data_IF_493265077731
#
_entry.id   IF_493265077731
#
_cell.length_a   1.000
_cell.length_b   1.000
_cell.length_c   1.000
_cell.angle_alpha   90.00
_cell.angle_beta   90.00
_cell.angle_gamma   90.00
#
_symmetry.space_group_name_H-M   'P 1'
#
loop_
_entity.id
_entity.type
_entity.pdbx_description
1 polymer ?
#
# COMPACT_ATOMS: atom_id res chain seq x y z
N UNK A 1 -0.63 5.15 12.07
CA UNK A 1 -0.89 5.72 13.16
C UNK A 1 0.22 6.97 12.97
N UNK A 2 1.35 6.52 12.58
CA UNK A 2 3.11 7.08 12.54
C UNK A 2 2.77 8.63 11.49
N UNK A 3 1.93 8.35 10.60
CA UNK A 3 1.96 9.69 9.50
C UNK A 3 0.84 10.49 10.81
N UNK A 4 0.14 10.11 10.73
CA UNK A 4 -1.20 11.65 11.90
C UNK A 4 0.15 11.83 13.13
N UNK A 5 0.75 11.33 13.79
CA UNK A 5 1.96 11.20 14.67
C UNK A 5 2.57 12.44 14.68
N UNK A 6 3.06 12.43 13.31
CA UNK A 6 4.41 12.55 12.52
C UNK A 6 3.75 14.25 12.13
N UNK A 7 2.30 14.32 11.73
CA UNK A 7 1.85 15.62 11.58
C UNK A 7 1.57 16.12 12.42
N UNK A 8 0.70 15.75 13.70
CA UNK A 8 0.15 16.73 14.98
C UNK A 8 1.73 16.99 15.84
N UNK A 9 2.81 16.34 15.73
CA UNK A 9 3.92 16.34 15.99
C UNK A 9 4.49 17.47 16.00
N UNK A 10 4.77 18.02 13.94
CA UNK A 10 4.86 18.79 13.16
C UNK A 10 4.39 20.63 13.09
N UNK A 11 3.14 20.42 13.85
CA UNK A 11 2.65 21.13 13.94
C UNK A 11 2.48 22.07 15.45
N UNK A 12 3.07 21.57 16.58
CA UNK A 12 3.67 21.91 17.97
C UNK A 12 2.77 21.20 18.88
N UNK A 13 2.67 20.25 18.85
CA UNK A 13 1.80 19.24 19.61
C UNK A 13 2.66 18.44 20.19
N UNK A 14 2.39 18.56 21.57
CA UNK A 14 2.88 17.16 22.11
C UNK A 14 2.41 15.24 22.07
N UNK A 15 3.45 14.97 21.71
CA UNK A 15 2.68 13.84 21.16
C UNK A 15 3.59 12.34 21.70
N UNK A 16 2.35 11.97 22.62
CA UNK A 16 3.05 10.48 23.41
C UNK A 16 2.59 9.04 22.33
N UNK A 17 3.13 7.96 22.35
CA UNK A 17 2.83 7.09 21.64
C UNK A 17 2.90 5.66 22.17
N UNK A 18 2.12 4.65 22.08
CA UNK A 18 2.73 3.26 22.27
C UNK A 18 2.20 2.27 21.02
N UNK A 19 3.85 1.25 20.70
CA UNK A 19 3.49 0.43 19.54
C UNK A 19 4.14 -0.80 20.07
N UNK A 20 3.93 -2.09 20.38
CA UNK A 20 4.18 -3.09 20.42
C UNK A 20 5.40 -3.28 19.65
N UNK A 21 5.46 -2.67 18.48
CA UNK A 21 6.81 -3.20 17.45
C UNK A 21 7.91 -2.44 18.11
N UNK A 22 9.44 -2.37 18.31
CA UNK A 22 10.20 -1.57 17.97
C UNK A 22 10.75 -1.79 16.63
N UNK A 23 9.90 -1.11 15.19
CA UNK A 23 10.21 -0.88 14.05
C UNK A 23 10.62 0.26 13.78
N UNK A 24 11.34 -0.06 12.14
CA UNK A 24 12.27 1.47 11.60
C UNK A 24 11.03 2.50 11.84
N UNK A 25 10.05 2.66 12.17
CA UNK A 25 9.04 3.66 12.06
C UNK A 25 8.90 4.13 13.18
N UNK A 26 8.78 3.02 13.95
CA UNK A 26 9.14 4.09 15.74
C UNK A 26 10.25 4.67 16.13
N UNK A 27 11.59 4.22 15.32
CA UNK A 27 12.73 4.88 15.92
C UNK A 27 12.68 6.07 14.86
N UNK A 28 12.02 6.06 13.83
CA UNK A 28 11.87 7.47 13.19
C UNK A 28 11.41 8.08 14.17
N UNK A 29 10.26 7.83 14.52
CA UNK A 29 9.26 8.89 15.75
C UNK A 29 10.08 9.15 16.76
N UNK A 30 11.21 8.33 16.99
CA UNK A 30 11.66 8.75 18.59
C UNK A 30 13.10 10.00 17.82
N UNK A 31 13.59 9.37 17.02
CA UNK A 31 14.58 10.49 16.34
C UNK A 31 13.69 12.17 16.04
N UNK A 32 12.51 12.29 15.79
CA UNK A 32 11.76 13.34 15.62
C UNK A 32 11.41 14.02 17.06
N UNK A 33 11.37 13.09 17.73
CA UNK A 33 11.33 14.04 19.20
C UNK A 33 9.96 13.41 20.07
N UNK A 34 9.24 12.14 19.28
CA UNK A 34 7.89 11.51 19.60
C UNK A 34 8.71 10.54 20.86
N UNK A 35 8.07 10.64 22.05
CA UNK A 35 8.02 9.51 23.28
C UNK A 35 7.35 8.22 22.31
N UNK A 36 8.03 6.94 22.17
CA UNK A 36 6.98 5.75 21.94
C UNK A 36 7.59 4.81 22.95
N UNK A 37 6.80 4.21 23.94
CA UNK A 37 6.89 2.59 24.66
C UNK A 37 6.47 1.78 23.78
N UNK A 38 6.99 0.73 24.35
CA UNK A 38 6.83 -0.49 23.98
C UNK A 38 6.02 -1.61 24.97
N UNK A 39 6.13 -1.23 25.88
CA UNK A 39 5.76 -1.59 27.22
C UNK A 39 4.02 -1.27 27.48
N UNK A 40 3.30 -2.15 26.96
CA UNK A 40 1.47 -1.69 27.45
C UNK A 40 1.21 -1.78 29.09
N UNK A 41 1.64 -0.87 29.73
CA UNK A 41 1.56 -0.67 30.99
C UNK A 41 1.20 1.21 31.03
N UNK A 42 0.17 1.06 32.08
CA UNK A 42 -0.28 2.20 32.76
C UNK A 42 1.03 3.50 33.55
N UNK A 43 2.15 2.50 33.84
CA UNK A 43 3.06 3.44 34.45
C UNK A 43 4.01 4.05 33.48
N UNK A 44 3.93 4.20 32.24
CA UNK A 44 4.57 4.86 31.05
C UNK A 44 3.84 5.97 31.24
N UNK A 45 2.66 6.30 31.92
CA UNK A 45 1.93 7.72 31.13
C UNK A 45 2.26 8.60 32.27
N UNK A 46 2.69 9.88 31.43
CA UNK A 46 3.46 10.85 32.58
C UNK A 46 2.01 11.42 32.70
N UNK A 47 1.69 11.26 34.07
CA UNK A 47 0.57 12.18 34.40
C UNK A 47 0.58 13.70 34.80
N UNK A 48 2.05 14.36 34.78
CA UNK A 48 2.27 15.38 34.45
C UNK A 48 1.72 16.69 33.65
N UNK A 49 1.77 15.73 32.37
CA UNK A 49 1.71 16.01 31.14
C UNK A 49 0.35 15.92 30.72
N UNK A 50 -0.73 14.62 30.94
CA UNK A 50 -1.52 13.79 30.42
C UNK A 50 -2.56 14.50 31.26
N UNK A 51 -3.33 15.14 31.14
CA UNK A 51 -5.21 15.60 31.80
C UNK A 51 -6.15 15.48 30.62
N UNK A 52 -7.41 15.29 31.44
CA UNK A 52 -9.11 15.15 30.72
C UNK A 52 -8.91 16.49 29.82
N UNK A 53 -8.50 17.62 29.86
CA UNK A 53 -8.70 18.87 29.17
C UNK A 53 -8.12 19.25 28.39
N UNK A 54 -7.09 18.66 28.25
CA UNK A 54 -5.93 19.08 27.08
C UNK A 54 -5.92 17.62 26.18
N UNK A 55 -5.71 16.79 26.82
CA UNK A 55 -5.43 15.16 26.10
C UNK A 55 -6.28 14.82 24.95
N UNK A 56 -6.01 14.34 24.05
CA UNK A 56 -7.01 13.79 22.78
C UNK A 56 -6.38 11.96 22.85
N UNK A 57 -6.68 10.86 23.07
CA UNK A 57 -6.31 9.67 22.90
C UNK A 57 -6.69 9.33 21.77
N UNK A 58 -6.05 8.72 20.89
CA UNK A 58 -5.97 8.27 19.32
C UNK A 58 -5.56 6.62 19.39
N UNK A 59 -6.52 5.87 18.78
CA UNK A 59 -6.54 4.64 18.62
C UNK A 59 -6.88 4.16 17.33
N UNK A 60 -6.43 2.97 16.43
CA UNK A 60 -6.71 1.92 15.69
C UNK A 60 -6.94 0.96 16.13
N UNK A 61 -8.26 0.15 15.12
CA UNK A 61 -8.92 -0.76 15.31
C UNK A 61 -7.52 -1.99 15.94
N UNK A 62 -6.73 -2.15 15.07
CA UNK A 62 -5.11 -2.97 15.56
C UNK A 62 -5.06 -2.96 16.66
N UNK A 63 -5.00 -2.11 17.83
CA UNK A 63 -5.27 -2.19 18.92
C UNK A 63 -6.02 -3.43 19.90
N UNK A 64 -5.14 -4.37 20.68
CA UNK A 64 -6.12 -5.02 21.19
C UNK A 64 -7.00 -4.58 22.17
N UNK A 65 -8.49 -5.02 22.52
CA UNK A 65 -9.27 -5.36 23.11
C UNK A 65 -8.87 -4.68 25.03
N UNK A 66 -7.82 -5.89 25.06
CA UNK A 66 -7.26 -5.96 26.50
C UNK A 66 -6.14 -5.04 26.79
N UNK A 67 -5.77 -3.95 25.91
CA UNK A 67 -4.31 -2.95 26.22
C UNK A 67 -4.74 -2.24 27.52
N UNK A 68 -3.65 -2.41 28.27
CA UNK A 68 -4.03 -1.63 29.61
C UNK A 68 -4.18 -0.28 29.47
N UNK A 69 -3.55 0.50 28.29
CA UNK A 69 -3.31 2.14 28.16
C UNK A 69 -4.58 2.56 27.76
N UNK A 70 -5.24 1.85 26.52
CA UNK A 70 -6.50 2.50 26.08
C UNK A 70 -7.30 2.31 27.32
N UNK A 71 -7.44 1.16 27.78
CA UNK A 71 -8.51 1.18 28.78
C UNK A 71 -8.49 1.73 29.97
N UNK A 72 -7.27 2.08 30.58
CA UNK A 72 -7.24 3.53 31.41
C UNK A 72 -7.97 4.52 30.98
N UNK A 73 -7.43 5.28 29.61
CA UNK A 73 -7.54 6.44 29.18
C UNK A 73 -9.61 6.13 28.71
N UNK A 74 -10.02 5.12 28.58
CA UNK A 74 -11.38 4.75 28.60
C UNK A 74 -12.16 5.34 29.82
N UNK A 75 -12.27 4.27 30.73
CA UNK A 75 -12.33 4.43 32.37
C UNK A 75 -12.47 5.73 32.64
N UNK A 76 -11.19 6.45 32.79
CA UNK A 76 -11.03 7.61 32.59
C UNK A 76 -11.44 8.77 32.28
N UNK A 77 -12.50 8.48 31.28
CA UNK A 77 -13.20 9.94 30.87
C UNK A 77 -12.52 10.34 29.60
N UNK A 78 -11.19 10.07 29.58
CA UNK A 78 -10.53 10.80 28.32
C UNK A 78 -11.59 11.11 26.58
N UNK A 79 -11.24 12.03 25.99
CA UNK A 79 -11.79 12.01 24.84
C UNK A 79 -10.70 10.89 23.78
N UNK A 80 -11.47 10.16 23.78
CA UNK A 80 -10.61 8.83 22.76
C UNK A 80 -11.53 8.43 21.47
N UNK A 81 -10.94 8.67 20.53
CA UNK A 81 -11.01 8.96 18.69
C UNK A 81 -10.43 7.54 18.30
N UNK A 82 -10.94 7.21 17.18
CA UNK A 82 -10.47 6.53 16.17
C UNK A 82 -9.36 7.11 15.52
N UNK A 83 -7.88 6.66 14.85
CA UNK A 83 -7.23 7.28 13.92
C UNK A 83 -7.79 7.91 12.46
N UNK A 84 -9.01 7.51 12.50
CA UNK A 84 -9.83 7.50 11.37
C UNK A 84 -10.94 9.30 11.36
N UNK A 85 -11.32 9.17 12.31
CA UNK A 85 -12.28 10.07 13.22
C UNK A 85 -11.45 12.01 12.76
N UNK A 86 -9.85 11.25 13.32
CA UNK A 86 -8.84 12.57 13.73
C UNK A 86 -8.19 13.06 12.31
N UNK A 87 -8.07 11.97 11.25
CA UNK A 87 -7.72 12.15 9.73
C UNK A 87 -8.40 12.34 9.28
N UNK A 88 -9.81 12.43 9.34
CA UNK A 88 -11.09 12.78 8.88
C UNK A 88 -10.97 14.36 8.93
N UNK A 89 -11.12 14.76 10.10
CA UNK A 89 -11.21 16.49 10.63
C UNK A 89 -9.89 17.16 9.83
N UNK A 90 -8.52 16.00 10.10
CA UNK A 90 -7.54 17.01 9.41
C UNK A 90 -7.88 17.37 7.99
N UNK A 91 -8.29 16.58 7.18
CA UNK A 91 -8.07 16.31 5.62
C UNK A 91 -9.43 17.40 5.33
N UNK A 92 -10.37 17.17 5.63
CA UNK A 92 -11.74 18.01 5.59
C UNK A 92 -11.71 19.45 5.94
N UNK A 93 -10.79 19.80 6.40
CA UNK A 93 -10.68 21.11 7.24
C UNK A 93 -10.21 22.11 6.06
N UNK A 94 -9.54 21.31 4.86
CA UNK A 94 -8.57 22.10 3.89
C UNK A 94 -9.06 21.69 2.33
N UNK A 95 -7.89 21.80 1.49
CA UNK A 95 -8.21 21.17 -0.05
C UNK A 95 -7.73 19.40 0.13
N UNK A 96 -9.17 19.22 0.30
CA UNK A 96 -8.68 17.36 0.36
C UNK A 96 -8.98 16.83 -0.91
N UNK A 97 -7.33 15.65 -1.13
CA UNK A 97 -7.34 14.63 -3.01
C UNK A 97 -7.80 13.74 -1.83
N UNK A 98 -8.84 12.74 -2.37
CA UNK A 98 -8.88 11.11 -1.50
C UNK A 98 -8.95 9.98 -3.13
N UNK A 99 -7.63 9.17 -2.92
CA UNK A 99 -7.08 8.06 -3.70
C UNK A 99 -8.12 7.15 -2.79
N UNK A 100 -9.43 6.53 -3.71
CA UNK A 100 -9.84 5.21 -3.50
C UNK A 100 -9.75 3.90 -4.42
N UNK A 101 -10.30 2.88 -4.14
CA UNK A 101 -10.41 1.87 -4.52
C UNK A 101 -9.67 0.63 -3.94
N UNK A 102 -10.17 -0.74 -4.47
CA UNK A 102 -9.54 -1.76 -3.73
C UNK A 102 -8.27 -1.76 -3.59
N UNK A 103 -7.31 -1.91 -4.59
CA UNK A 103 -6.01 -1.68 -5.55
C UNK A 103 -5.54 -0.02 -5.85
N UNK A 104 -3.97 -0.42 -5.65
CA UNK A 104 -3.81 0.99 -6.07
C UNK A 104 -3.49 2.10 -5.22
N UNK A 105 -4.37 2.05 -4.09
CA UNK A 105 -4.65 3.58 -3.36
C UNK A 105 -2.97 4.26 -3.38
N UNK A 106 -2.35 3.30 -2.16
CA UNK A 106 -1.15 3.69 -1.88
C UNK A 106 0.27 4.22 -2.93
N UNK A 107 0.17 3.60 -4.09
CA UNK A 107 1.11 3.65 -5.02
C UNK A 107 0.98 5.17 -6.14
N UNK A 108 -0.61 5.50 -6.25
CA UNK A 108 -1.61 6.43 -6.77
C UNK A 108 -0.97 7.46 -6.37
N UNK A 109 -1.61 7.88 -4.78
CA UNK A 109 -1.20 8.32 -3.91
C UNK A 109 0.62 9.08 -3.72
N UNK A 110 0.95 7.78 -3.46
CA UNK A 110 2.55 7.93 -3.74
C UNK A 110 3.29 9.12 -4.58
N UNK A 111 2.69 8.69 -5.92
CA UNK A 111 3.13 8.81 -7.22
C UNK A 111 2.31 10.63 -7.27
N UNK A 112 1.50 10.96 -6.81
CA UNK A 112 0.35 12.00 -6.80
C UNK A 112 1.59 13.16 -6.01
N UNK A 113 1.49 12.47 -4.57
CA UNK A 113 2.58 13.44 -3.49
C UNK A 113 3.90 14.06 -4.18
N UNK A 114 4.62 13.04 -4.78
CA UNK A 114 5.78 12.77 -5.44
C UNK A 114 5.70 13.89 -6.69
N UNK A 115 5.16 14.30 -7.30
CA UNK A 115 4.58 15.05 -8.38
C UNK A 115 4.31 16.56 -7.79
N UNK A 116 3.36 16.71 -6.63
CA UNK A 116 3.30 17.58 -5.89
C UNK A 116 4.48 18.42 -5.19
N UNK A 117 5.72 17.53 -4.59
CA UNK A 117 6.45 18.11 -4.06
C UNK A 117 7.57 18.51 -5.45
N UNK A 118 7.52 17.96 -6.57
CA UNK A 118 8.47 18.16 -7.33
C UNK A 118 7.96 19.21 -7.85
N UNK A 119 6.57 19.59 -7.69
CA UNK A 119 6.50 21.34 -8.37
C UNK A 119 6.33 22.14 -7.22
N UNK A 120 6.79 22.06 -6.15
CA UNK A 120 6.72 23.05 -4.88
C UNK A 120 5.56 23.13 -3.95
N UNK A 121 4.26 22.15 -4.55
CA UNK A 121 3.37 22.78 -4.01
C UNK A 121 3.41 22.52 -2.19
N UNK A 122 2.42 23.68 -1.61
CA UNK A 122 2.36 23.98 -0.19
C UNK A 122 1.02 22.74 0.09
N UNK A 123 1.47 21.61 0.68
CA UNK A 123 0.81 20.10 0.62
C UNK A 123 1.42 19.09 1.72
N UNK A 124 0.18 18.42 2.20
CA UNK A 124 0.25 17.99 2.91
C UNK A 124 0.23 15.76 2.83
N UNK A 125 0.88 14.76 2.34
CA UNK A 125 0.28 13.45 2.25
C UNK A 125 0.52 12.34 2.94
N UNK A 126 -0.74 11.68 3.56
CA UNK A 126 -0.43 10.50 4.33
C UNK A 126 -0.53 9.44 3.11
N UNK A 127 0.10 8.30 3.24
CA UNK A 127 0.52 7.99 2.43
C UNK A 127 0.82 6.24 3.56
N UNK A 128 -0.08 5.15 2.96
CA UNK A 128 -0.09 3.91 3.72
C UNK A 128 0.92 2.79 3.34
N UNK A 129 2.71 3.19 2.72
CA UNK A 129 3.56 2.55 2.45
C UNK A 129 4.71 3.75 2.70
N UNK A 130 5.98 3.08 3.05
CA UNK A 130 6.97 3.98 3.07
C UNK A 130 7.68 4.34 1.52
N UNK A 131 7.53 5.64 1.39
CA UNK A 131 8.13 5.66 0.00
C UNK A 131 9.44 5.86 0.36
N UNK A 132 10.48 5.15 -1.01
CA UNK A 132 11.98 5.04 -0.79
C UNK A 132 12.47 5.58 -0.38
N UNK A 133 13.07 7.22 -1.31
CA UNK A 133 13.96 8.14 -1.33
C UNK A 133 13.38 8.96 -0.07
N UNK A 134 12.16 9.08 0.40
CA UNK A 134 11.69 9.89 1.50
C UNK A 134 11.58 8.74 3.15
N UNK A 135 11.93 7.60 3.51
CA UNK A 135 12.02 6.85 4.23
C UNK A 135 10.95 7.24 5.09
N UNK A 136 9.66 7.48 4.67
CA UNK A 136 8.54 7.72 5.38
C UNK A 136 7.42 7.89 4.91
N UNK A 137 6.19 7.55 5.51
CA UNK A 137 4.93 7.50 5.36
C UNK A 137 4.21 8.51 5.10
N UNK A 138 4.46 9.67 5.09
CA UNK A 138 4.20 11.39 4.92
C UNK A 138 4.68 12.16 4.14
N UNK A 139 4.41 12.97 3.77
CA UNK A 139 5.63 14.53 2.80
C UNK A 139 4.70 15.57 3.78
N UNK A 140 5.42 16.25 4.35
CA UNK A 140 5.17 17.75 4.97
C UNK A 140 5.90 18.48 3.48
N UNK A 141 5.12 19.30 3.31
CA UNK A 141 5.68 20.56 2.52
C UNK A 141 4.58 21.77 2.39
N UNK A 142 4.16 21.43 3.61
CA UNK A 142 3.09 22.76 4.03
C UNK A 142 1.43 22.04 4.04
N UNK A 143 0.26 22.98 4.14
CA UNK A 143 -0.93 22.39 4.80
C UNK A 143 -2.71 22.87 4.03
N UNK A 144 -1.82 23.58 2.84
CA UNK A 144 -3.20 24.04 2.24
C UNK A 144 -3.65 22.81 1.12
N UNK A 145 -3.63 21.84 0.69
CA UNK A 145 -3.77 20.42 0.19
C UNK A 145 -3.33 19.39 0.85
N UNK A 146 -4.18 18.55 1.02
CA UNK A 146 -4.01 17.13 1.98
C UNK A 146 -4.57 16.21 0.66
N UNK A 147 -3.18 14.94 0.78
CA UNK A 147 -3.45 14.18 -0.16
C UNK A 147 -3.31 12.21 0.86
N UNK A 148 -4.91 12.08 0.83
CA UNK A 148 -4.71 10.98 1.76
C UNK A 148 -5.29 9.43 0.95
N UNK A 149 -5.21 8.15 1.67
CA UNK A 149 -5.88 7.43 0.78
C UNK A 149 -7.13 7.16 1.48
N UNK A 150 -7.94 6.92 0.99
CA UNK A 150 -9.78 6.88 1.06
C UNK A 150 -9.59 5.27 1.27
N UNK A 151 -9.56 4.87 2.62
CA UNK A 151 -9.59 3.42 2.60
C UNK A 151 -11.12 2.82 2.89
N UNK A 152 -11.63 1.91 2.40
CA UNK A 152 -12.90 1.10 3.08
C UNK A 152 -12.57 0.36 3.46
N UNK A 153 -11.45 -0.12 4.03
CA UNK A 153 -11.90 -0.52 5.34
C UNK A 153 -12.25 -0.43 6.72
N UNK A 154 -13.15 -1.08 7.45
CA UNK A 154 -14.01 -0.27 8.48
C UNK A 154 -14.98 1.11 8.16
N UNK A 155 -14.76 1.37 6.64
CA UNK A 155 -15.47 2.45 6.16
C UNK A 155 -15.44 3.70 6.38
N UNK A 156 -13.64 3.29 6.52
CA UNK A 156 -12.97 4.93 6.98
C UNK A 156 -13.31 6.28 5.83
N UNK A 157 -13.26 5.92 4.70
CA UNK A 157 -13.42 6.88 3.73
C UNK A 157 -14.42 7.34 3.87
N UNK A 158 -15.86 6.74 3.90
CA UNK A 158 -17.11 7.70 4.06
C UNK A 158 -17.28 8.97 5.34
N UNK A 159 -16.31 8.99 5.94
CA UNK A 159 -15.71 10.18 6.48
C UNK A 159 -15.25 11.43 6.27
N UNK A 160 -14.88 11.19 4.50
CA UNK A 160 -14.05 12.50 4.13
C UNK A 160 -14.84 12.86 3.10
N UNK A 161 -14.57 13.84 2.75
CA UNK A 161 -15.06 15.16 1.92
C UNK A 161 -14.31 15.60 1.06
N UNK A 162 -13.79 14.85 0.06
CA UNK A 162 -12.63 15.62 -0.38
C UNK A 162 -13.27 16.58 -1.37
N UNK A 163 -12.44 17.35 -2.45
CA UNK A 163 -12.32 18.15 -3.40
C UNK A 163 -12.29 17.40 -4.50
N UNK A 164 -11.02 16.65 -4.44
CA UNK A 164 -11.03 15.91 -5.46
C UNK A 164 -10.98 14.47 -5.08
N UNK A 165 -11.48 13.14 -5.89
CA UNK A 165 -11.54 12.00 -5.42
C UNK A 165 -11.30 10.68 -6.88
N UNK A 166 -10.57 10.15 -6.07
CA UNK A 166 -10.78 8.82 -7.24
C UNK A 166 -11.21 8.22 -7.54
N UNK A 167 -11.59 6.59 -7.82
CA UNK A 167 -12.23 5.28 -7.33
C UNK A 167 -11.24 4.65 -8.80
N UNK A 168 -10.11 3.88 -8.20
CA UNK A 168 -8.95 3.14 -8.91
C UNK A 168 -10.08 1.89 -9.63
N UNK A 169 -10.37 1.10 -9.21
CA UNK A 169 -11.34 -0.21 -8.95
C UNK A 169 -12.14 -0.21 -7.85
N UNK A 170 -13.15 -1.32 -7.99
CA UNK A 170 -13.70 -1.95 -6.95
C UNK A 170 -13.96 -3.30 -7.23
N UNK A 171 -13.08 -4.21 -6.18
CA UNK A 171 -12.88 -5.96 -6.50
C UNK A 171 -13.31 -5.85 -4.89
N UNK A 172 -13.92 -7.60 -5.12
CA UNK A 172 -14.35 -8.63 -3.54
C UNK A 172 -13.29 -8.88 -2.51
N UNK A 173 -13.21 -7.70 -1.71
CA UNK A 173 -12.29 -7.76 -0.78
C UNK A 173 -12.60 -7.44 0.79
N UNK A 174 -12.62 -7.52 2.16
CA UNK A 174 -13.03 -7.24 3.05
C UNK A 174 -14.33 -7.74 3.75
N UNK A 175 -14.79 -9.27 3.39
CA UNK A 175 -16.24 -9.84 3.43
C UNK A 175 -16.54 -10.02 4.99
N UNK A 176 -15.32 -9.17 5.63
CA UNK A 176 -15.37 -9.19 7.56
C UNK A 176 -16.37 -8.07 7.54
N UNK A 177 -15.88 -7.17 6.79
CA UNK A 177 -16.68 -5.84 7.14
C UNK A 177 -17.99 -5.66 6.20
N UNK A 178 -18.04 -5.95 5.00
CA UNK A 178 -19.06 -5.87 3.77
C UNK A 178 -19.72 -7.29 4.17
N UNK A 179 -21.57 -7.15 3.95
CA UNK A 179 -22.02 -8.10 3.70
C UNK A 179 -21.71 -9.26 2.67
N UNK A 180 -21.40 -8.29 1.29
CA UNK A 180 -21.75 -8.86 -0.04
C UNK A 180 -20.75 -7.83 -0.91
N UNK A 181 -20.48 -7.93 -2.69
CA UNK A 181 -19.79 -7.28 -3.52
C UNK A 181 -21.02 -5.69 -3.66
N UNK A 182 -22.33 -6.31 -3.42
CA UNK A 182 -23.44 -5.00 -3.31
C UNK A 182 -22.90 -3.92 -2.26
N UNK A 183 -22.92 -3.95 -1.20
CA UNK A 183 -22.73 -3.34 0.15
C UNK A 183 -21.63 -2.24 -0.28
N UNK A 184 -20.50 -3.36 -0.68
CA UNK A 184 -19.35 -2.72 -1.26
C UNK A 184 -19.25 -1.48 -1.91
N UNK A 185 -19.97 -1.82 -3.18
CA UNK A 185 -20.56 -0.55 -4.06
C UNK A 185 -21.04 0.26 -3.89
N UNK A 186 -22.10 -0.07 -2.89
CA UNK A 186 -23.18 1.13 -2.48
C UNK A 186 -21.94 1.89 -1.89
N UNK A 187 -21.13 1.18 -0.75
CA UNK A 187 -20.12 2.21 0.41
C UNK A 187 -19.15 3.17 -1.19
N UNK A 188 -18.79 2.84 -1.88
CA UNK A 188 -18.21 3.49 -3.11
C UNK A 188 -18.96 4.59 -3.85
N UNK A 189 -20.51 4.09 -3.46
CA UNK A 189 -21.33 5.32 -4.05
C UNK A 189 -21.67 6.41 -2.95
N UNK A 190 -21.65 6.15 -2.28
CA UNK A 190 -21.50 6.99 -0.90
C UNK A 190 -20.77 7.85 -0.87
N UNK A 191 -19.63 7.35 -0.87
CA UNK A 191 -18.26 8.33 -0.91
C UNK A 191 -17.86 8.90 -2.22
N UNK A 192 -18.57 8.55 -3.45
CA UNK A 192 -18.58 9.68 -5.06
C UNK A 192 -19.49 10.63 -4.29
N UNK A 193 -20.50 10.50 -3.39
CA UNK A 193 -21.66 11.70 -2.94
C UNK A 193 -20.93 12.74 -1.83
N UNK A 194 -20.02 11.65 -1.26
CA UNK A 194 -19.54 12.91 -0.33
C UNK A 194 -18.54 14.13 -0.74
N UNK A 195 -18.40 14.14 -2.13
CA UNK A 195 -17.65 15.37 -2.69
C UNK A 195 -18.09 16.47 -2.52
N UNK A 196 -17.33 17.36 -2.11
CA UNK A 196 -17.39 18.60 -1.80
C UNK A 196 -18.00 19.58 -3.41
N UNK A 197 -19.51 20.52 -3.02
CA UNK A 197 -19.53 21.24 -3.76
C UNK A 197 -18.84 21.47 -5.02
N UNK A 198 -18.66 21.21 -6.18
CA UNK A 198 -17.77 21.66 -7.58
C UNK A 198 -16.43 20.70 -7.38
N UNK A 199 -16.56 19.33 -6.52
CA UNK A 199 -15.71 18.54 -6.63
C UNK A 199 -16.04 18.13 -8.38
N UNK A 200 -14.59 17.09 -8.26
CA UNK A 200 -14.28 16.07 -9.39
C UNK A 200 -13.76 14.94 -9.15
N UNK A 201 -15.06 14.22 -9.59
CA UNK A 201 -14.67 12.60 -9.17
C UNK A 201 -13.84 11.78 -10.69
N UNK A 202 -12.65 11.11 -10.60
CA UNK A 202 -12.13 10.34 -11.05
C UNK A 202 -12.61 8.98 -11.23
N UNK A 203 -12.78 8.02 -12.12
CA UNK A 203 -13.09 6.61 -11.63
C UNK A 203 -12.69 6.10 -13.28
N UNK A 204 -12.45 4.92 -12.96
CA UNK A 204 -12.14 3.99 -14.28
C UNK A 204 -13.08 3.83 -14.98
N UNK A 205 -12.86 3.60 -16.29
CA UNK A 205 -13.90 3.47 -16.80
C UNK A 205 -14.72 2.03 -17.29
N UNK A 206 -14.44 1.09 -16.57
CA UNK A 206 -15.25 -0.14 -16.08
C UNK A 206 -16.06 0.25 -15.08
N UNK A 207 -16.53 1.10 -14.25
CA UNK A 207 -17.38 1.82 -13.45
C UNK A 207 -18.12 2.61 -13.61
N UNK A 208 -19.42 2.17 -13.19
CA UNK A 208 -20.79 3.00 -13.47
C UNK A 208 -20.71 4.53 -12.86
N UNK A 209 -19.69 5.40 -12.62
CA UNK A 209 -19.87 6.82 -11.97
C UNK A 209 -20.14 7.54 -12.84
N UNK A 210 -20.87 9.01 -12.16
CA UNK A 210 -20.89 10.30 -12.93
C UNK A 210 -19.51 11.01 -12.88
N UNK A 211 -18.27 11.16 -13.77
CA UNK A 211 -17.18 12.01 -13.53
C UNK A 211 -16.31 11.82 -14.47
N UNK A 212 -15.29 11.96 -14.79
CA UNK A 212 -14.04 11.91 -15.37
C UNK A 212 -13.53 10.68 -15.52
N UNK A 213 -13.92 9.44 -16.74
CA UNK A 213 -13.40 8.22 -16.72
C UNK A 213 -11.83 8.33 -17.30
N UNK A 214 -11.11 7.40 -16.67
CA UNK A 214 -9.43 7.35 -17.27
C UNK A 214 -9.75 5.32 -17.05
N UNK A 215 -8.93 4.45 -18.37
CA UNK A 215 -8.55 3.38 -18.42
C UNK A 215 -7.38 3.45 -19.53
N UNK A 216 -7.98 1.72 -19.79
CA UNK A 216 -7.34 1.10 -21.39
C UNK A 216 -8.46 1.59 -22.21
N UNK A 217 -9.69 1.49 -22.25
CA UNK A 217 -10.54 1.71 -23.07
C UNK A 217 -11.01 2.79 -24.14
N UNK A 218 -10.94 3.16 -25.33
CA UNK A 218 -10.94 3.37 -26.40
C UNK A 218 -12.19 4.66 -26.13
N UNK A 219 -12.91 4.37 -24.95
CA UNK A 219 -14.35 5.87 -24.57
C UNK A 219 -13.83 6.28 -23.20
N UNK A 220 -12.56 6.13 -22.54
CA UNK A 220 -12.19 6.44 -21.52
C UNK A 220 -11.91 8.03 -21.54
N UNK A 221 -12.36 8.86 -21.00
CA UNK A 221 -11.80 10.62 -21.19
C UNK A 221 -10.36 10.58 -20.49
N UNK A 222 -9.61 9.98 -20.49
CA UNK A 222 -8.34 9.66 -20.18
C UNK A 222 -7.91 8.49 -20.72
N UNK A 223 -7.02 7.94 -21.62
CA UNK A 223 -7.03 6.95 -22.38
C UNK A 223 -5.20 6.67 -21.74
N UNK A 224 -5.23 5.62 -21.60
CA UNK A 224 -3.55 4.60 -21.56
C UNK A 224 -3.43 3.68 -22.53
N UNK A 225 -2.34 4.31 -23.63
CA UNK A 225 -1.92 3.73 -25.21
C UNK A 225 -0.63 3.38 -24.98
N UNK A 226 0.01 2.83 -25.85
CA UNK A 226 1.18 2.06 -26.30
C UNK A 226 2.30 1.73 -25.28
N UNK A 227 1.78 0.83 -24.33
CA UNK A 227 2.32 0.88 -23.46
C UNK A 227 3.42 0.04 -23.51
N UNK A 228 4.99 0.28 -23.53
CA UNK A 228 5.95 -0.26 -23.97
C UNK A 228 6.90 -0.66 -22.89
N UNK A 229 7.81 -1.84 -22.48
CA UNK A 229 9.42 -1.79 -21.90
C UNK A 229 10.41 -1.12 -22.42
N UNK A 230 10.99 -0.36 -22.01
CA UNK A 230 11.86 0.52 -22.68
C UNK A 230 13.40 0.25 -21.52
N UNK A 231 14.34 -0.77 -21.12
CA UNK A 231 15.38 -1.25 -20.56
C UNK A 231 15.19 -0.98 -18.89
N UNK A 232 13.98 -1.57 -18.63
CA UNK A 232 13.64 -1.67 -17.25
C UNK A 232 12.49 -0.76 -16.44
N UNK A 233 12.21 0.47 -17.88
CA UNK A 233 11.06 0.95 -17.05
C UNK A 233 9.94 1.11 -18.34
N UNK A 234 8.57 1.52 -17.86
CA UNK A 234 7.86 1.53 -18.85
C UNK A 234 7.75 2.77 -19.41
N UNK A 235 7.52 2.85 -20.77
CA UNK A 235 7.06 4.31 -21.65
C UNK A 235 5.81 3.47 -21.84
N UNK A 236 4.35 4.88 -21.78
CA UNK A 236 3.55 4.90 -22.77
C UNK A 236 2.94 5.92 -23.13
N UNK A 237 1.75 6.18 -23.65
CA UNK A 237 1.37 7.34 -23.87
C UNK A 237 0.23 7.67 -23.51
N UNK A 238 -0.79 9.10 -23.01
CA UNK A 238 -1.54 9.73 -22.57
C UNK A 238 -2.43 10.08 -23.65
N UNK A 239 -3.71 9.67 -23.81
CA UNK A 239 -4.57 10.60 -24.42
C UNK A 239 -5.75 11.29 -23.50
N UNK A 240 -5.70 12.14 -24.11
CA UNK A 240 -6.98 13.05 -23.10
C UNK A 240 -7.82 13.72 -24.28
N UNK A 241 -9.06 13.74 -24.79
CA UNK A 241 -10.10 13.90 -25.42
C UNK A 241 -8.72 14.17 -27.03
N UNK A 242 -8.85 15.11 -27.81
CA UNK A 242 -7.72 15.27 -29.43
C UNK A 242 -6.24 15.37 -28.60
N UNK A 243 -5.97 15.53 -27.22
CA UNK A 243 -4.66 15.88 -27.20
C UNK A 243 -3.91 14.77 -26.39
N UNK A 244 -2.89 13.90 -26.99
CA UNK A 244 -1.77 12.97 -27.08
C UNK A 244 -0.41 13.53 -26.30
N UNK A 245 0.10 13.17 -25.01
CA UNK A 245 1.02 13.02 -23.96
C UNK A 245 1.85 11.63 -24.66
N UNK A 246 2.76 11.78 -25.38
CA UNK A 246 3.81 10.90 -25.70
C UNK A 246 5.33 10.52 -25.26
N UNK A 247 5.42 9.41 -24.90
CA UNK A 247 6.72 8.26 -25.06
C UNK A 247 7.09 9.23 -23.24
N UNK A 248 5.90 8.56 -22.54
CA UNK A 248 5.74 8.84 -21.14
C UNK A 248 6.70 7.72 -20.79
N UNK A 249 7.61 8.09 -20.29
CA UNK A 249 8.77 7.44 -19.40
C UNK A 249 8.30 7.54 -17.73
N UNK A 250 8.00 6.18 -16.99
CA UNK A 250 7.97 6.08 -15.73
C UNK A 250 8.55 4.80 -14.76
N UNK A 251 9.01 4.95 -13.88
CA UNK A 251 10.35 4.61 -13.09
C UNK A 251 9.41 2.93 -12.40
N UNK A 252 8.56 2.41 -12.76
CA UNK A 252 8.14 1.13 -12.14
C UNK A 252 7.35 0.50 -13.89
N UNK A 253 7.73 -0.53 -12.77
CA UNK A 253 7.01 -1.93 -14.15
C UNK A 253 5.38 -2.16 -13.95
N UNK A 254 5.16 -3.08 -14.82
CA UNK A 254 3.18 -3.25 -14.63
C UNK A 254 2.27 -2.32 -15.36
N UNK A 255 1.33 -2.71 -15.79
CA UNK A 255 0.57 -2.52 -16.95
C UNK A 255 -0.45 -1.53 -15.20
N UNK A 256 -0.32 -2.52 -14.40
CA UNK A 256 -1.34 -1.54 -13.49
C UNK A 256 -0.74 -0.52 -12.50
N UNK A 257 1.03 -0.06 -12.74
CA UNK A 257 1.39 0.90 -12.16
C UNK A 257 1.24 2.33 -13.24
N UNK A 258 1.37 1.63 -14.31
CA UNK A 258 0.90 2.88 -15.30
C UNK A 258 -0.60 3.62 -15.21
N UNK A 259 -1.36 2.42 -15.02
CA UNK A 259 -2.83 2.82 -14.47
C UNK A 259 -2.83 3.78 -13.51
N UNK A 260 -1.59 3.66 -12.32
CA UNK A 260 -1.95 4.09 -10.98
C UNK A 260 -1.25 5.88 -11.32
N UNK A 261 -0.01 5.49 -12.55
CA UNK A 261 0.73 7.11 -13.24
C UNK A 261 -0.56 7.93 -13.99
N UNK A 262 -1.23 7.15 -14.45
CA UNK A 262 -2.33 8.03 -15.29
C UNK A 262 -2.78 8.33 -14.75
N UNK A 263 -3.60 7.92 -13.43
CA UNK A 263 -4.82 9.14 -12.16
C UNK A 263 -3.84 10.00 -11.74
N UNK A 264 -2.74 10.10 -11.14
CA UNK A 264 -1.54 10.73 -10.63
C UNK A 264 -1.46 11.49 -11.62
N UNK A 265 -1.26 11.58 -12.80
CA UNK A 265 -0.99 12.56 -14.07
C UNK A 265 -2.57 13.22 -14.32
N UNK A 266 -3.80 12.98 -14.40
CA UNK A 266 -4.59 13.70 -14.49
C UNK A 266 -5.52 14.46 -13.68
N UNK A 267 -4.83 14.02 -11.94
CA UNK A 267 -5.05 14.80 -10.99
C UNK A 267 -4.03 16.07 -10.96
N UNK A 268 -2.65 15.70 -11.05
CA UNK A 268 -1.60 16.70 -11.50
C UNK A 268 -1.80 17.98 -12.63
N UNK A 269 -2.70 17.64 -13.63
CA UNK A 269 -3.14 18.50 -14.56
C UNK A 269 -4.29 19.15 -14.22
N UNK A 270 -4.87 18.60 -13.22
CA UNK A 270 -6.10 19.42 -12.06
C UNK A 270 -6.24 20.35 -11.77
N UNK A 271 -4.64 20.25 -10.86
CA UNK A 271 -4.02 20.95 -9.81
C UNK A 271 -3.04 22.45 -10.91
N UNK A 272 -3.21 22.19 -12.21
CA UNK A 272 -2.47 23.15 -13.19
C UNK A 272 -1.03 23.10 -12.86
N UNK A 273 -0.10 21.77 -12.21
CA UNK A 273 0.77 21.36 -12.63
C UNK A 273 1.71 21.61 -13.78
N UNK A 274 2.62 22.07 -13.93
CA UNK A 274 3.43 22.11 -15.51
C UNK A 274 3.83 20.79 -16.07
N UNK A 275 3.12 20.72 -17.10
CA UNK A 275 3.36 19.23 -18.03
C UNK A 275 4.76 18.97 -17.82
N UNK A 276 5.88 19.69 -17.70
CA UNK A 276 7.51 19.05 -18.11
C UNK A 276 7.94 18.88 -16.50
N UNK A 277 6.79 19.32 -15.58
CA UNK A 277 7.21 19.02 -14.20
C UNK A 277 6.94 17.66 -14.05
N UNK A 278 5.47 17.68 -14.34
CA UNK A 278 4.97 16.24 -14.47
C UNK A 278 5.71 14.57 -15.00
N UNK A 279 6.14 15.22 -16.25
CA UNK A 279 6.69 14.06 -16.95
C UNK A 279 8.23 13.24 -16.21
N UNK A 280 9.09 14.93 -15.76
CA UNK A 280 10.22 14.59 -14.88
C UNK A 280 10.31 13.85 -13.86
N UNK A 281 8.97 14.40 -13.08
CA UNK A 281 8.47 13.52 -11.53
C UNK A 281 8.32 11.74 -11.92
N UNK A 282 7.33 11.54 -13.03
CA UNK A 282 7.10 10.59 -13.17
C UNK A 282 8.94 9.49 -13.57
N UNK A 283 9.51 10.42 -14.18
CA UNK A 283 10.54 9.71 -14.65
C UNK A 283 11.59 9.55 -13.44
N UNK A 284 11.44 10.23 -12.48
CA UNK A 284 12.72 10.31 -11.48
C UNK A 284 11.67 9.89 -10.10
N UNK A 285 10.01 8.76 -10.57
CA UNK A 285 9.66 8.32 -9.09
C UNK A 285 9.98 7.54 -8.09
N UNK A 286 10.70 7.25 -7.04
CA UNK A 286 11.75 6.54 -6.48
C UNK A 286 11.12 5.28 -6.59
N UNK A 287 9.22 5.21 -6.23
CA UNK A 287 9.05 3.83 -5.48
C UNK A 287 8.67 3.81 -4.30
N UNK A 288 7.82 3.21 -4.03
CA UNK A 288 7.36 2.49 -2.62
C UNK A 288 7.93 1.27 -2.01
N UNK A 289 8.34 0.88 -0.92
CA UNK A 289 9.01 -0.11 -0.48
C UNK A 289 7.81 -1.06 -0.54
N UNK A 290 7.88 -2.79 -1.13
CA UNK A 290 7.32 -3.54 -0.99
C UNK A 290 6.01 -3.39 -2.33
N UNK A 291 6.62 -2.43 -2.90
CA UNK A 291 5.47 -2.28 -4.09
C UNK A 291 6.27 -2.77 -5.53
N UNK A 292 6.11 -3.93 -5.87
CA UNK A 292 7.40 -4.27 -7.00
C UNK A 292 8.30 -3.72 -6.74
N UNK A 293 8.52 -3.89 -5.98
CA UNK A 293 10.39 -3.14 -5.46
C UNK A 293 11.27 -4.62 -6.34
N UNK A 294 12.23 -3.82 -7.23
CA UNK A 294 13.29 -4.75 -7.94
C UNK A 294 14.36 -4.36 -6.91
N UNK A 295 14.83 -4.98 -6.13
CA UNK A 295 15.61 -5.20 -4.82
C UNK A 295 17.05 -5.39 -4.75
N UNK A 296 17.14 -6.62 -5.74
CA UNK A 296 18.25 -7.11 -6.47
C UNK A 296 18.49 -7.61 -8.22
N UNK A 297 19.69 -7.58 -9.09
CA UNK A 297 19.66 -7.59 -10.02
C UNK A 297 20.64 -8.64 -10.80
N UNK A 298 21.27 -8.54 -9.97
CA UNK A 298 22.58 -9.66 -10.42
C UNK A 298 23.47 -10.23 -9.15
N UNK A 299 23.01 -11.92 -9.02
CA UNK A 299 23.59 -12.76 -10.05
C UNK A 299 22.03 -12.97 -10.69
N UNK A 300 20.93 -12.91 -9.84
CA UNK A 300 19.58 -13.37 -9.86
C UNK A 300 18.90 -12.08 -9.24
N UNK A 301 17.68 -11.77 -10.09
CA UNK A 301 16.96 -11.06 -10.10
C UNK A 301 15.56 -11.02 -8.86
N UNK A 302 15.91 -10.46 -7.86
CA UNK A 302 14.80 -10.05 -6.32
C UNK A 302 13.68 -9.15 -6.82
N UNK A 303 13.01 -9.50 -6.25
CA UNK A 303 11.39 -9.10 -6.63
C UNK A 303 10.55 -8.80 -5.07
N UNK A 304 10.90 -7.54 -4.23
CA UNK A 304 9.54 -7.57 -3.04
C UNK A 304 8.22 -7.31 -3.38
N UNK A 305 7.08 -7.52 -3.14
CA UNK A 305 5.73 -7.23 -3.33
C UNK A 305 4.87 -7.44 -2.11
N UNK A 306 3.93 -6.38 -1.74
CA UNK A 306 3.01 -6.45 -0.81
C UNK A 306 1.70 -7.42 -0.91
N UNK A 307 2.02 -7.43 -1.85
CA UNK A 307 0.95 -8.17 -2.43
C UNK A 307 0.10 -9.58 -1.94
N UNK A 308 -1.06 -9.32 -1.43
CA UNK A 308 -1.77 -10.22 -0.45
C UNK A 308 -2.95 -11.37 -0.99
N UNK A 309 -3.98 -10.69 -2.00
CA UNK A 309 -4.87 -10.92 -2.46
C UNK A 309 -4.46 -11.46 -3.98
N UNK A 310 -5.36 -12.85 -4.14
CA UNK A 310 -5.26 -13.18 -5.55
C UNK A 310 -4.94 -12.86 -6.37
N UNK A 311 -5.64 -11.67 -6.87
CA UNK A 311 -5.45 -10.36 -7.89
C UNK A 311 -4.35 -9.73 -8.09
N UNK A 312 -4.17 -9.81 -7.19
CA UNK A 312 -2.41 -8.85 -7.05
C UNK A 312 -1.33 -9.91 -7.12
N UNK A 313 -1.40 -10.84 -6.75
CA UNK A 313 -0.62 -12.07 -7.08
C UNK A 313 -0.44 -12.03 -9.05
N UNK A 314 -1.71 -12.62 -8.83
CA UNK A 314 -1.96 -12.75 -10.70
C UNK A 314 -0.97 -11.82 -11.23
N UNK A 315 -1.53 -10.03 -10.97
CA UNK A 315 -1.01 -8.73 -11.35
C UNK A 315 1.02 -8.88 -11.53
N UNK A 316 1.38 -9.22 -10.43
CA UNK A 316 2.94 -9.39 -10.15
C UNK A 316 3.38 -10.61 -11.31
N UNK A 317 2.64 -11.39 -11.32
CA UNK A 317 3.03 -12.75 -12.04
C UNK A 317 2.86 -12.37 -13.64
N UNK A 318 1.99 -11.40 -14.03
CA UNK A 318 1.61 -11.15 -15.13
C UNK A 318 3.04 -10.03 -15.56
N UNK A 319 3.32 -9.09 -14.47
CA UNK A 319 4.31 -8.24 -14.75
C UNK A 319 6.01 -9.41 -15.07
N UNK A 320 6.23 -9.82 -14.44
CA UNK A 320 7.47 -10.79 -14.25
C UNK A 320 7.61 -11.38 -15.34
N UNK A 321 6.11 -12.44 -15.81
CA UNK A 321 6.20 -13.03 -17.18
C UNK A 321 6.67 -12.26 -18.22
N UNK A 322 6.11 -10.79 -18.18
CA UNK A 322 6.14 -9.51 -19.53
C UNK A 322 7.88 -9.23 -19.92
N UNK A 323 8.56 -9.10 -18.30
CA UNK A 323 9.56 -8.62 -17.73
C UNK A 323 10.88 -8.97 -18.02
N UNK A 324 10.53 -10.56 -17.67
CA UNK A 324 12.07 -11.76 -17.68
C UNK A 324 11.35 -12.87 -17.87
N UNK A 325 10.90 -12.69 -19.52
CA UNK A 325 10.60 -13.92 -19.82
C UNK A 325 11.59 -15.11 -20.07
N UNK A 326 11.14 -16.42 -19.71
CA UNK A 326 11.64 -17.64 -19.73
C UNK A 326 12.78 -17.94 -18.03
N UNK A 327 12.73 -16.94 -17.81
CA UNK A 327 13.42 -16.86 -16.01
C UNK A 327 12.68 -17.98 -15.26
N UNK A 328 13.27 -19.03 -14.62
CA UNK A 328 13.08 -19.81 -13.61
C UNK A 328 12.48 -18.77 -12.65
N UNK A 329 11.33 -19.06 -12.43
CA UNK A 329 10.62 -18.12 -11.25
C UNK A 329 10.08 -18.78 -9.67
N UNK A 330 10.83 -18.53 -8.92
CA UNK A 330 10.30 -18.91 -7.59
C UNK A 330 9.99 -17.91 -6.46
N UNK A 331 8.59 -18.40 -6.02
CA UNK A 331 7.49 -17.28 -4.91
C UNK A 331 7.71 -17.62 -3.84
N UNK A 332 8.01 -16.89 -2.94
CA UNK A 332 8.34 -17.44 -1.39
C UNK A 332 6.36 -16.10 -0.86
N UNK A 333 5.43 -17.15 -0.24
CA UNK A 333 4.51 -16.61 -0.19
C UNK A 333 4.00 -16.73 1.18
N UNK A 334 3.74 -15.23 2.03
CA UNK A 334 3.34 -15.39 3.18
C UNK A 334 1.67 -14.89 3.17
N UNK A 335 1.09 -15.92 3.18
CA UNK A 335 -0.82 -15.72 3.72
C UNK A 335 -0.63 -14.79 4.70
N UNK A 336 -2.41 -14.00 4.54
CA UNK A 336 -2.23 -12.72 5.75
C UNK A 336 -3.31 -12.88 5.83
N UNK A 337 -4.02 -12.83 7.11
CA UNK A 337 -5.31 -13.46 7.66
C UNK A 337 -5.92 -14.43 7.44
N UNK A 338 -6.37 -15.23 8.67
CA UNK A 338 -6.89 -16.78 8.77
C UNK A 338 -8.35 -16.66 7.55
N UNK A 339 -9.22 -15.13 8.24
CA UNK A 339 -10.20 -15.43 6.87
C UNK A 339 -9.88 -15.05 5.41
N UNK A 340 -9.32 -13.83 5.12
CA UNK A 340 -9.27 -14.06 4.09
C UNK A 340 -8.21 -15.03 2.98
N UNK A 341 -7.53 -16.08 3.96
CA UNK A 341 -7.04 -17.84 3.41
C UNK A 341 -8.07 -18.13 3.47
N UNK A 342 -9.23 -17.95 4.25
CA UNK A 342 -10.58 -19.21 4.17
C UNK A 342 -10.96 -18.90 3.30
N UNK A 343 -11.51 -17.93 2.74
CA UNK A 343 -12.37 -17.23 1.90
C UNK A 343 -12.26 -17.11 0.52
N UNK A 344 -10.64 -16.86 0.06
CA UNK A 344 -9.96 -17.11 -1.21
C UNK A 344 -9.40 -17.96 -1.26
N UNK A 345 -9.14 -19.25 -0.79
CA UNK A 345 -8.45 -20.32 -0.20
C UNK A 345 -7.86 -21.17 -2.24
N UNK A 346 -9.04 -21.49 -2.97
CA UNK A 346 -8.91 -21.92 -4.54
C UNK A 346 -8.27 -21.13 -5.29
N UNK A 347 -8.55 -19.92 -5.01
CA UNK A 347 -7.90 -18.42 -5.88
C UNK A 347 -6.52 -18.41 -5.59
N UNK A 348 -6.26 -18.49 -4.06
CA UNK A 348 -4.56 -18.65 -4.05
C UNK A 348 -3.76 -19.53 -4.70
N UNK A 349 -4.50 -20.43 -4.42
CA UNK A 349 -3.99 -22.07 -5.40
C UNK A 349 -3.45 -21.64 -6.86
N UNK A 350 -5.01 -21.30 -7.36
CA UNK A 350 -5.03 -20.96 -9.36
C UNK A 350 -3.59 -19.88 -9.56
N UNK A 351 -3.78 -18.63 -8.26
CA UNK A 351 -2.37 -17.58 -8.91
C UNK A 351 -1.42 -17.86 -8.55
N UNK A 352 -1.08 -18.77 -7.44
CA UNK A 352 0.63 -19.61 -7.04
C UNK A 352 0.86 -20.38 -7.94
N UNK A 353 -0.28 -21.05 -8.51
CA UNK A 353 0.08 -22.44 -9.44
C UNK A 353 1.05 -21.62 -11.09
N UNK A 354 0.86 -20.28 -11.07
CA UNK A 354 1.57 -19.52 -12.30
C UNK A 354 3.29 -19.70 -12.56
N UNK A 355 3.35 -19.99 -10.97
CA UNK A 355 4.94 -20.05 -10.65
C UNK A 355 5.66 -20.97 -10.89
N UNK A 356 6.77 -21.23 -11.26
CA UNK A 356 8.07 -22.61 -11.43
C UNK A 356 8.20 -23.44 -10.10
N UNK A 357 8.22 -22.77 -9.28
CA UNK A 357 8.37 -22.91 -7.76
C UNK A 357 7.70 -22.20 -6.61
N UNK A 358 6.95 -22.48 -5.62
CA UNK A 358 6.10 -22.41 -4.62
C UNK A 358 6.73 -22.79 -3.52
N UNK A 359 6.94 -21.32 -2.81
CA UNK A 359 7.33 -21.58 -1.29
C UNK A 359 6.18 -21.00 -0.35
N UNK A 360 5.35 -21.53 0.60
CA UNK A 360 4.60 -20.75 1.47
C UNK A 360 4.94 -20.90 2.92
N UNK A 361 4.95 -19.72 3.17
CA UNK A 361 5.14 -19.46 4.79
C UNK A 361 3.95 -19.87 5.83
N UNK A 362 4.23 -19.37 7.04
CA UNK A 362 2.83 -19.73 7.87
C UNK A 362 2.23 -18.19 7.97
N UNK A 363 0.73 -18.22 8.23
CA UNK A 363 -0.29 -17.50 8.18
C UNK A 363 0.09 -16.06 8.85
N UNK A 364 0.75 -14.96 8.13
CA UNK A 364 0.47 -14.03 9.38
C UNK A 364 -0.64 -13.72 10.13
N UNK A 365 -0.88 -13.64 11.32
CA UNK A 365 -2.09 -13.79 11.67
C UNK A 365 -3.04 -12.18 11.85
N UNK A 366 -1.97 -11.22 12.19
CA UNK A 366 -1.69 -9.86 12.41
C UNK A 366 -2.69 -9.49 13.72
N UNK A 367 -4.18 -9.28 13.73
CA UNK A 367 -5.51 -9.29 14.37
C UNK A 367 -6.00 -10.60 15.47
N UNK A 368 -5.91 -11.60 14.17
CA UNK A 368 -6.95 -12.64 13.97
C UNK A 368 -6.24 -13.72 14.73
N UNK A 369 -7.26 -14.30 15.88
CA UNK A 369 -6.71 -15.81 16.29
C UNK A 369 -6.67 -16.72 15.30
N UNK A 370 -6.22 -17.76 15.55
CA UNK A 370 -6.32 -18.87 14.22
C UNK A 370 -7.69 -19.90 14.39
N UNK A 371 -8.16 -19.95 12.84
CA UNK A 371 -9.42 -21.06 12.73
C UNK A 371 -8.68 -22.20 12.41
N UNK A 372 -9.81 -22.67 13.04
CA UNK A 372 -9.45 -24.69 12.81
C UNK A 372 -9.47 -24.91 12.14
N UNK A 373 -8.41 -25.88 10.96
CA UNK A 373 -8.36 -26.58 10.36
C UNK A 373 -7.89 -25.40 9.22
N UNK A 374 -7.75 -23.93 8.92
CA UNK A 374 -7.32 -22.99 8.59
C UNK A 374 -5.90 -22.71 8.56
N UNK A 375 -4.80 -22.98 7.52
CA UNK A 375 -3.23 -23.07 7.66
C UNK A 375 -2.78 -22.90 6.37
N UNK A 376 -1.62 -22.61 5.97
CA UNK A 376 -1.00 -22.47 5.03
C UNK A 376 -0.94 -23.79 3.83
N UNK A 377 -0.95 -25.15 4.95
CA UNK A 377 -1.56 -26.13 4.23
C UNK A 377 -2.42 -26.59 3.39
N UNK A 378 -3.33 -25.22 4.28
CA UNK A 378 -4.52 -25.84 3.69
C UNK A 378 -4.91 -25.21 1.47
N UNK A 379 -3.68 -24.28 1.53
CA UNK A 379 -2.97 -23.64 0.24
C UNK A 379 -2.71 -24.67 -0.43
N UNK A 380 -1.30 -25.79 0.25
CA UNK A 380 -0.62 -26.28 0.09
C UNK A 380 -1.47 -27.59 -0.94
N UNK A 381 -2.43 -28.36 -0.14
CA UNK A 381 -3.19 -29.62 -0.35
C UNK A 381 -3.83 -29.18 -2.08
N UNK A 382 -4.32 -27.70 -2.45
CA UNK A 382 -5.01 -27.22 -3.40
C UNK A 382 -4.26 -27.44 -4.56
N UNK A 383 -3.03 -26.48 -4.17
CA UNK A 383 -1.92 -26.51 -5.37
C UNK A 383 -1.57 -27.45 -5.94
N UNK A 384 -1.44 -27.80 -7.77
CA UNK A 384 -0.99 -28.78 -8.40
C UNK A 384 -0.25 -29.36 -8.63
N UNK A 385 0.54 -28.01 -8.45
CA UNK A 385 2.20 -27.65 -8.89
C UNK A 385 3.03 -28.40 -8.23
N UNK A 386 3.59 -29.30 -8.54
CA UNK A 386 5.00 -30.93 -7.47
C UNK A 386 6.45 -30.14 -6.94
N UNK A 387 6.77 -28.83 -7.48
CA UNK A 387 7.56 -27.56 -6.51
C UNK A 387 6.96 -26.86 -5.90
N UNK A 388 6.31 -27.63 -5.07
CA UNK A 388 5.74 -26.52 -3.76
C UNK A 388 6.27 -27.06 -2.08
N UNK A 389 6.30 -26.11 -1.41
CA UNK A 389 7.08 -26.74 -0.21
C UNK A 389 6.17 -25.69 1.22
N UNK A 390 6.16 -26.17 2.31
CA UNK A 390 5.90 -25.45 3.34
C UNK A 390 7.01 -24.42 3.76
N UNK A 391 7.59 -24.04 4.28
CA UNK A 391 8.91 -23.10 5.40
C UNK A 391 8.61 -22.75 6.47
N UNK A 392 9.24 -22.55 7.29
CA UNK A 392 9.60 -21.50 8.43
C UNK A 392 10.51 -20.02 7.93
N UNK A 393 10.36 -18.97 8.16
CA UNK A 393 10.90 -17.76 7.64
C UNK A 393 12.31 -18.19 7.84
N UNK A 394 13.15 -18.24 9.50
CA UNK A 394 14.21 -18.85 9.23
C UNK A 394 14.76 -19.76 8.38
N UNK A 395 14.28 -20.93 7.36
CA UNK A 395 14.78 -21.21 6.54
C UNK A 395 15.37 -21.11 5.16
N UNK A 396 14.52 -19.65 4.59
CA UNK A 396 14.54 -19.11 4.10
C UNK A 396 15.99 -18.75 3.20
N UNK A 397 17.15 -18.47 3.91
CA UNK A 397 18.11 -17.97 3.40
C UNK A 397 18.72 -19.58 3.03
N UNK A 398 18.63 -20.83 3.49
CA UNK A 398 18.57 -22.18 3.36
C UNK A 398 18.39 -22.32 1.59
N UNK A 399 17.25 -22.22 1.74
CA UNK A 399 16.24 -22.15 0.35
C UNK A 399 17.20 -21.63 -0.74
N UNK A 400 17.53 -20.12 -0.37
CA UNK A 400 18.04 -19.69 -1.21
C UNK A 400 19.56 -19.95 -2.37
N UNK A 401 20.26 -20.33 -1.33
CA UNK A 401 21.34 -21.02 -1.21
C UNK A 401 21.74 -22.49 -2.24
N UNK A 402 20.69 -23.17 -1.93
CA UNK A 402 20.20 -24.52 -2.90
C UNK A 402 19.56 -24.30 -4.20
N UNK A 403 18.33 -23.42 -4.31
CA UNK A 403 17.58 -22.84 -5.34
C UNK A 403 18.25 -22.60 -6.79
N UNK A 404 18.04 -23.25 -7.42
CA UNK A 404 18.93 -22.46 -9.10
C UNK A 404 17.35 -21.66 -9.64
N UNK A 405 16.61 -21.30 -8.94
CA UNK A 405 15.43 -19.57 -9.70
C UNK A 405 16.55 -18.87 -9.79
N UNK A 406 16.39 -18.35 -10.89
CA UNK A 406 17.29 -16.88 -11.51
C UNK A 406 15.83 -16.03 -11.30
N UNK A 407 14.79 -15.86 -10.80
CA UNK A 407 13.91 -14.46 -10.68
C UNK A 407 13.26 -15.31 -9.34
N UNK A 408 13.42 -14.32 -7.98
CA UNK A 408 12.64 -14.49 -6.99
C UNK A 408 12.02 -13.58 -6.16
N UNK A 409 10.81 -13.78 -6.31
CA UNK A 409 9.51 -13.07 -5.78
C UNK A 409 9.26 -13.31 -4.28
N UNK A 410 9.24 -12.36 -3.49
CA UNK A 410 8.62 -12.49 -2.16
C UNK A 410 7.55 -11.68 -1.99
N UNK A 411 6.04 -12.45 -1.58
CA UNK A 411 4.51 -11.47 -1.58
C UNK A 411 4.19 -12.03 -0.25
N UNK A 412 3.84 -11.08 0.13
CA UNK A 412 3.01 -11.22 1.11
C UNK A 412 2.69 -9.75 2.52
N UNK A 413 1.45 -9.01 3.37
CA UNK A 413 1.35 -8.25 3.99
C UNK A 413 1.76 -8.02 5.00
N UNK A 414 2.16 -9.31 5.65
CA UNK A 414 3.31 -9.67 6.68
C UNK A 414 4.32 -9.14 6.59
N UNK A 415 5.20 -10.06 8.20
CA UNK A 415 6.71 -9.90 8.40
C UNK A 415 7.47 -10.60 7.51
N UNK A 416 7.19 -11.19 6.30
CA UNK A 416 7.84 -11.22 5.44
C UNK A 416 9.26 -10.25 4.86
N UNK A 417 8.20 -9.33 4.95
CA UNK A 417 8.99 -7.59 4.67
C UNK A 417 10.56 -7.73 5.23
N UNK A 418 10.42 -7.95 6.29
CA UNK A 418 11.13 -7.56 7.61
C UNK A 418 12.92 -9.01 6.98
N UNK A 419 12.22 -9.77 6.08
CA UNK A 419 13.64 -10.93 5.63
C UNK A 419 14.31 -10.33 4.28
N UNK A 420 13.54 -9.13 3.93
CA UNK A 420 13.82 -8.55 2.32
C UNK A 420 15.47 -8.23 2.69
N UNK A 421 16.05 -7.82 3.39
CA UNK A 421 17.68 -7.33 3.68
C UNK A 421 18.22 -8.68 3.87
N UNK A 422 17.84 -9.63 4.51
CA UNK A 422 18.32 -10.98 4.83
C UNK A 422 18.50 -11.51 3.34
N UNK A 423 17.32 -11.40 2.80
CA UNK A 423 17.37 -12.36 1.72
C UNK A 423 17.99 -11.89 0.69
N UNK A 424 18.30 -10.61 0.71
CA UNK A 424 19.34 -9.61 -0.64
C UNK A 424 20.95 -9.94 -0.27
N UNK A 425 21.31 -9.79 1.33
CA UNK A 425 22.61 -10.29 1.57
C UNK A 425 22.54 -11.64 1.29
N UNK A 426 21.96 -12.75 1.50
CA UNK A 426 22.31 -14.02 1.08
C UNK A 426 22.31 -14.51 -0.02
N UNK A 427 21.51 -13.77 -1.34
CA UNK A 427 21.65 -13.85 -1.93
C UNK A 427 23.04 -12.98 -3.46
N UNK A 428 23.56 -12.22 -2.75
CA UNK A 428 24.75 -11.43 -3.05
C UNK A 428 25.98 -11.80 -2.12
N UNK A 429 25.92 -12.59 -1.32
CA UNK A 429 27.19 -13.29 -0.70
C UNK A 429 27.54 -14.67 -1.64
N UNK A 430 26.46 -15.49 -2.07
CA UNK A 430 26.00 -16.71 -2.52
C UNK A 430 26.70 -16.48 -4.31
N UNK A 431 27.34 -15.07 -4.51
CA UNK A 431 27.74 -14.94 -6.25
C UNK A 431 28.51 -15.85 -6.65
N UNK A 432 29.80 -16.61 -5.81
CA UNK A 432 30.17 -17.18 -6.73
C UNK A 432 30.01 -19.24 -6.69
N UNK A 433 28.94 -19.33 -5.95
CA UNK A 433 28.25 -20.05 -6.76
C UNK A 433 27.58 -20.30 -8.25
N UNK A 434 27.33 -19.09 -8.43
CA UNK A 434 26.54 -19.07 -9.92
C UNK A 434 27.42 -19.08 -10.74
N UNK A 435 28.74 -18.85 -10.99
CA UNK A 435 29.44 -18.04 -11.47
C UNK A 435 29.99 -19.87 -12.64
N UNK A 436 29.13 -21.00 -12.60
CA UNK A 436 29.76 -22.06 -13.28
C UNK A 436 28.29 -23.03 -13.94
#
# INVERSE_FOLDING_TARGET
MSAVAEYIHSIGKNVLGYDRANSLITKRLIKLGIDISHKDDTEIIDFDLVNNSNTLVVYTPAISNKNCILNYFKKNNYNVVKRSDLLAEIVNSKFCIAIAGTHGKTTTTSILAHIMYSAGLNFTSFVGGVLKDYETNIILNGDEIFVVEADEYDKTFLKLHPNVASIMNIDGDHYDIYSDFNDLKKSFKKFSDNLKKDGILFHDSNLDFNGFSFGLNSNSDAQLINIKNVSGKLSFDIKINEKIYKDIIFNMLGTHNALNALVAFIIALNLNINIDTILKALKSYPGIKRRFSLELIKPKVFIDDYAHHPSEILSVYNSISKLYPGLKNLVIFQPHLFTRTKDFLIDFAKALEKFDKIVLLDIYPAREEPIDGISSKSIYDIIENENKSIIKKSEIPELLISDSSELIVTMGAGDIGDEVELIKKTLAENLWKWKF
#
